data_IF_887987819007
#
_entry.id   IF_887987819007
#
_cell.length_a   1.000
_cell.length_b   1.000
_cell.length_c   1.000
_cell.angle_alpha   90.00
_cell.angle_beta   90.00
_cell.angle_gamma   90.00
#
_symmetry.space_group_name_H-M   'P 1'
#
loop_
_entity.id
_entity.type
_entity.pdbx_description
1 polymer ?
#
# COMPACT_ATOMS: atom_id res chain seq x y z
N UNK A 1 -2.99 -12.44 -8.52
CA UNK A 1 -3.10 -11.64 -7.67
C UNK A 1 -2.81 -10.38 -8.89
N UNK A 2 -4.54 -10.03 -8.75
CA UNK A 2 -4.44 -8.47 -9.88
C UNK A 2 -3.26 -7.84 -9.54
N UNK A 3 -3.06 -7.11 -10.41
CA UNK A 3 -1.37 -5.98 -10.15
C UNK A 3 -2.69 -4.76 -10.46
N UNK A 4 -3.50 -4.16 -9.64
CA UNK A 4 -3.94 -3.11 -9.79
C UNK A 4 -2.92 -2.10 -9.25
N UNK A 5 -2.71 -1.13 -10.26
CA UNK A 5 -1.98 0.43 -9.63
C UNK A 5 -2.17 0.98 -8.47
N UNK A 6 -1.64 1.12 -7.76
CA UNK A 6 -1.56 2.34 -6.64
C UNK A 6 -2.78 3.19 -6.69
N UNK A 7 -2.67 4.10 -7.75
CA UNK A 7 -3.35 5.38 -8.67
C UNK A 7 -4.84 4.59 -8.85
N UNK A 8 -5.40 3.67 -9.22
CA UNK A 8 -6.55 2.87 -9.83
C UNK A 8 -7.22 2.61 -7.61
N UNK A 9 -6.13 2.48 -7.21
CA UNK A 9 -6.68 2.01 -5.67
C UNK A 9 -6.95 2.97 -5.21
N UNK A 10 -6.20 4.29 -5.00
CA UNK A 10 -6.53 5.77 -4.85
C UNK A 10 -7.94 6.10 -5.13
N UNK A 11 -7.66 5.93 -6.48
CA UNK A 11 -8.93 6.98 -6.94
C UNK A 11 -10.29 6.10 -6.97
N UNK A 12 -10.14 4.55 -6.32
CA UNK A 12 -11.17 4.10 -6.18
C UNK A 12 -11.98 4.03 -4.88
N UNK A 13 -10.55 4.25 -3.98
CA UNK A 13 -11.14 4.80 -2.22
C UNK A 13 -11.58 6.21 -2.12
N UNK A 14 -11.06 7.18 -3.28
CA UNK A 14 -11.65 8.35 -3.11
C UNK A 14 -13.31 8.12 -3.59
N UNK A 15 -13.32 7.77 -5.09
CA UNK A 15 -14.67 7.78 -5.25
C UNK A 15 -15.93 6.79 -4.32
N UNK A 16 -15.16 6.46 -3.53
CA UNK A 16 -15.80 5.32 -2.51
C UNK A 16 -16.55 6.09 -1.56
N UNK A 17 -15.89 6.55 -1.14
CA UNK A 17 -15.73 7.85 0.29
C UNK A 17 -16.99 9.04 -0.74
N UNK A 18 -16.50 9.49 -1.66
CA UNK A 18 -17.65 10.29 -2.50
C UNK A 18 -18.74 9.81 -2.55
N UNK A 19 -19.00 8.70 -2.94
CA UNK A 19 -20.38 7.86 -3.38
C UNK A 19 -21.54 7.99 -1.67
N UNK A 20 -20.50 6.96 -0.99
CA UNK A 20 -21.33 7.05 0.34
C UNK A 20 -21.76 8.30 1.06
N UNK A 21 -20.91 9.19 0.89
CA UNK A 21 -21.64 10.70 1.26
C UNK A 21 -22.66 11.33 0.31
N UNK A 22 -22.93 10.93 -0.71
CA UNK A 22 -23.80 11.64 -1.62
C UNK A 22 -25.27 10.56 -1.17
N UNK A 23 -24.60 9.22 -0.72
CA UNK A 23 -26.10 8.60 -0.57
C UNK A 23 -26.44 9.13 0.81
N UNK A 24 -25.31 9.16 1.55
CA UNK A 24 -25.65 10.18 3.26
C UNK A 24 -26.54 11.35 2.76
N UNK A 25 -26.10 12.07 2.39
CA UNK A 25 -26.78 13.36 1.53
C UNK A 25 -28.25 13.15 1.27
N UNK A 26 -28.40 12.29 -0.09
CA UNK A 26 -29.69 11.53 -0.32
C UNK A 26 -30.63 10.85 0.31
N UNK A 27 -29.99 10.39 1.37
CA UNK A 27 -30.92 9.87 2.65
C UNK A 27 -31.27 10.94 3.31
N UNK A 28 -30.58 11.86 3.82
CA UNK A 28 -31.28 12.77 4.82
C UNK A 28 -32.43 13.59 4.07
N UNK A 29 -32.08 14.44 2.88
CA UNK A 29 -32.99 15.08 1.89
C UNK A 29 -34.01 14.06 1.72
N UNK A 30 -34.32 12.16 1.47
CA UNK A 30 -35.53 11.74 1.57
C UNK A 30 -36.14 12.00 2.92
N UNK A 31 -35.55 11.93 4.32
CA UNK A 31 -36.15 11.69 5.42
C UNK A 31 -37.02 13.22 5.55
N UNK A 32 -36.17 13.94 5.40
CA UNK A 32 -36.83 15.50 5.34
C UNK A 32 -38.01 15.86 4.38
N UNK A 33 -38.25 14.92 3.23
CA UNK A 33 -39.26 15.50 2.01
C UNK A 33 -40.34 14.34 3.00
N UNK A 34 -39.70 13.30 3.72
CA UNK A 34 -41.79 12.76 3.99
C UNK A 34 -41.80 13.48 5.38
N UNK A 35 -41.33 14.07 6.16
CA UNK A 35 -41.57 14.70 7.34
C UNK A 35 -42.39 16.24 6.72
N UNK A 36 -42.57 16.84 5.45
CA UNK A 36 -42.81 17.90 4.58
C UNK A 36 -44.06 17.32 4.04
N UNK A 37 -44.32 15.89 3.76
CA UNK A 37 -45.00 15.48 3.09
C UNK A 37 -45.68 15.17 3.78
N UNK A 38 -45.52 14.77 5.28
CA UNK A 38 -46.65 14.64 6.40
C UNK A 38 -47.27 15.55 7.11
N UNK A 39 -46.32 16.33 7.29
CA UNK A 39 -46.45 18.16 7.39
C UNK A 39 -47.79 18.58 6.75
N UNK A 40 -48.06 18.60 5.60
CA UNK A 40 -48.63 19.20 4.24
C UNK A 40 -48.27 20.90 4.16
N UNK A 41 -47.15 20.69 4.37
CA UNK A 41 -46.61 22.36 4.29
C UNK A 41 -46.03 22.22 3.20
N UNK A 42 -45.93 23.69 2.05
CA UNK A 42 -45.13 23.88 1.39
C UNK A 42 -43.92 24.18 1.39
N UNK A 43 -43.27 23.79 0.57
CA UNK A 43 -41.79 23.07 0.52
C UNK A 43 -40.53 24.13 0.47
N UNK A 44 -40.42 25.13 1.41
CA UNK A 44 -40.03 26.63 2.04
C UNK A 44 -39.17 26.34 3.42
N UNK A 45 -37.65 27.09 3.33
CA UNK A 45 -37.03 27.42 4.46
C UNK A 45 -37.71 27.56 5.52
N UNK A 46 -39.20 28.34 5.47
CA UNK A 46 -39.71 28.38 6.80
C UNK A 46 -40.54 27.11 7.46
N UNK A 47 -41.04 26.31 6.51
CA UNK A 47 -41.41 25.12 6.35
C UNK A 47 -40.51 23.89 7.48
N UNK A 48 -39.54 24.22 6.73
CA UNK A 48 -38.06 23.33 7.17
C UNK A 48 -38.07 23.66 8.58
N UNK A 49 -37.48 25.03 8.84
CA UNK A 49 -37.46 25.43 10.37
C UNK A 49 -38.18 25.10 11.23
N UNK A 50 -39.78 25.07 10.72
CA UNK A 50 -41.23 24.79 11.68
C UNK A 50 -40.78 23.15 11.77
N UNK A 51 -40.37 22.16 11.15
CA UNK A 51 -40.19 21.06 10.94
C UNK A 51 -39.66 20.65 12.06
N UNK A 52 -38.26 21.39 11.99
CA UNK A 52 -37.13 20.70 12.79
C UNK A 52 -37.41 21.93 14.56
N UNK A 53 -38.15 22.15 14.42
CA UNK A 53 -39.10 22.83 15.94
C UNK A 53 -39.99 22.30 16.46
N UNK A 54 -40.43 21.39 15.61
CA UNK A 54 -41.63 20.09 16.16
C UNK A 54 -40.76 18.49 16.60
N UNK A 55 -39.61 18.55 15.84
CA UNK A 55 -38.57 17.21 15.53
C UNK A 55 -37.55 17.51 15.77
N UNK A 56 -36.68 18.20 17.08
CA UNK A 56 -35.44 18.21 17.27
C UNK A 56 -34.29 17.26 17.08
N UNK A 57 -35.42 16.01 16.74
CA UNK A 57 -33.80 14.69 16.82
C UNK A 57 -33.66 14.68 15.17
N UNK A 58 -34.50 15.81 14.45
CA UNK A 58 -34.20 15.84 12.75
C UNK A 58 -32.89 16.97 12.54
N UNK A 59 -32.01 17.54 13.38
CA UNK A 59 -30.68 18.35 13.63
C UNK A 59 -29.77 17.17 13.85
N UNK A 60 -29.78 16.11 14.04
CA UNK A 60 -29.26 14.65 14.37
C UNK A 60 -29.23 13.72 12.99
N UNK A 61 -30.58 13.85 12.30
CA UNK A 61 -29.97 13.63 10.99
C UNK A 61 -29.70 14.33 9.91
N UNK A 62 -29.87 15.51 10.55
CA UNK A 62 -28.73 17.02 9.43
C UNK A 62 -27.33 16.50 9.38
N UNK A 63 -26.88 16.01 10.59
CA UNK A 63 -25.59 15.76 10.92
C UNK A 63 -25.03 14.69 10.55
N UNK A 64 -25.71 13.63 10.02
CA UNK A 64 -25.48 12.50 9.73
C UNK A 64 -24.09 12.33 8.36
N UNK A 65 -24.34 13.16 7.38
CA UNK A 65 -23.04 13.21 6.17
C UNK A 65 -22.09 14.22 7.17
N UNK A 66 -21.91 15.10 7.54
CA UNK A 66 -20.97 15.24 8.39
C UNK A 66 -20.38 14.61 9.63
N UNK A 67 -20.84 13.89 10.46
CA UNK A 67 -19.79 13.02 10.40
C UNK A 67 -19.68 11.45 9.66
N UNK A 68 -20.08 11.30 8.68
CA UNK A 68 -19.65 9.98 7.88
C UNK A 68 -18.55 11.05 7.06
N UNK A 69 -18.41 12.03 6.91
CA UNK A 69 -17.10 12.65 5.90
C UNK A 69 -15.76 13.38 6.74
N UNK A 70 -16.25 13.84 8.14
CA UNK A 70 -15.11 14.15 9.18
C UNK A 70 -14.78 12.64 9.59
N UNK A 71 -15.56 10.94 9.45
CA UNK A 71 -14.79 10.01 9.78
C UNK A 71 -14.17 9.34 8.94
N UNK A 72 -14.54 9.56 7.35
CA UNK A 72 -14.14 8.63 6.23
C UNK A 72 -13.05 9.92 5.60
N UNK A 73 -12.82 10.98 5.84
CA UNK A 73 -11.62 11.43 5.32
C UNK A 73 -10.44 11.23 5.89
N UNK A 74 -10.45 11.22 7.11
CA UNK A 74 -8.80 11.06 7.77
C UNK A 74 -8.52 9.65 7.38
N UNK A 75 -9.68 8.46 7.83
CA UNK A 75 -9.21 7.68 7.37
C UNK A 75 -8.83 6.76 5.87
N UNK A 76 -8.92 7.84 5.04
CA UNK A 76 -8.86 7.77 3.55
C UNK A 76 -7.31 8.49 3.43
N UNK A 77 -7.25 9.01 4.10
CA UNK A 77 -5.35 9.99 4.47
C UNK A 77 -4.40 9.22 4.91
N UNK A 78 -4.89 8.42 5.85
CA UNK A 78 -4.04 7.25 6.50
C UNK A 78 -3.60 6.25 5.96
N UNK A 79 -5.16 5.45 5.25
CA UNK A 79 -4.86 4.58 4.58
C UNK A 79 -3.79 4.50 3.01
N UNK A 80 -4.09 5.56 2.30
CA UNK A 80 -3.29 6.37 1.54
C UNK A 80 -1.54 6.51 1.97
N UNK A 81 -0.92 7.11 2.96
CA UNK A 81 -0.36 6.95 3.55
C UNK A 81 0.46 5.08 3.63
N UNK A 82 -0.15 4.26 4.02
CA UNK A 82 0.42 3.57 4.52
C UNK A 82 0.77 2.36 3.37
N UNK A 83 -0.75 2.29 1.99
CA UNK A 83 -0.30 2.40 0.83
C UNK A 83 1.13 2.63 -0.05
N UNK A 84 1.41 3.74 0.06
CA UNK A 84 2.98 4.51 -0.19
C UNK A 84 3.66 3.61 0.16
N UNK A 85 3.64 3.91 1.41
CA UNK A 85 4.72 2.65 2.71
C UNK A 85 5.50 1.47 1.76
N UNK A 86 3.83 0.95 1.97
CA UNK A 86 4.20 -0.40 1.30
C UNK A 86 4.63 -0.61 0.14
N UNK A 87 4.50 0.10 -1.38
CA UNK A 87 4.98 0.22 -2.46
C UNK A 87 6.16 0.50 -2.56
N UNK A 88 6.86 1.65 -1.88
CA UNK A 88 8.40 2.06 -1.71
C UNK A 88 9.39 0.70 -0.63
N UNK A 89 8.56 -0.15 0.12
CA UNK A 89 9.00 -1.75 0.34
C UNK A 89 9.18 -2.78 -0.43
N UNK A 90 8.00 -2.71 -1.40
CA UNK A 90 7.94 -3.89 -2.23
C UNK A 90 9.33 -2.88 -3.60
N UNK A 91 9.18 -2.21 -4.09
CA UNK A 91 9.89 -1.64 -4.87
C UNK A 91 11.28 -2.24 -4.25
N UNK A 92 11.53 -1.57 -3.10
CA UNK A 92 13.30 -1.73 -2.19
C UNK A 92 13.80 -3.50 -2.67
N UNK A 93 12.63 -4.53 -2.43
CA UNK A 93 12.40 -5.90 -2.07
C UNK A 93 12.42 -6.21 -3.65
N UNK A 94 11.97 -5.50 -4.52
CA UNK A 94 12.07 -5.84 -6.17
C UNK A 94 13.63 -5.34 -6.40
N UNK A 95 14.27 -4.36 -6.17
CA UNK A 95 15.58 -4.02 -6.51
C UNK A 95 16.58 -4.90 -6.01
N UNK A 96 16.37 -5.52 -4.79
CA UNK A 96 17.34 -6.23 -3.95
C UNK A 96 16.95 -7.37 -4.26
N UNK A 97 16.01 -8.32 -5.26
CA UNK A 97 15.81 -9.32 -5.85
C UNK A 97 16.49 -9.27 -6.93
N UNK A 98 16.57 -8.42 -8.16
CA UNK A 98 17.29 -8.11 -9.32
C UNK A 98 18.51 -8.09 -8.64
N UNK A 99 19.15 -7.13 -8.04
CA UNK A 99 20.60 -7.56 -7.57
C UNK A 99 21.01 -8.52 -7.47
N UNK A 100 20.38 -9.51 -6.41
CA UNK A 100 20.85 -10.70 -6.40
C UNK A 100 20.95 -11.78 -7.43
N UNK A 101 19.95 -11.13 -8.16
CA UNK A 101 19.71 -12.26 -9.54
C UNK A 101 20.75 -11.70 -10.38
N UNK A 102 21.47 -10.17 -10.52
CA UNK A 102 22.34 -10.25 -11.59
C UNK A 102 24.07 -10.83 -10.46
N UNK A 103 23.66 -10.81 -9.61
CA UNK A 103 25.20 -11.70 -8.61
C UNK A 103 25.14 -12.91 -9.05
N UNK A 104 24.22 -13.35 -8.48
CA UNK A 104 24.56 -15.00 -9.05
C UNK A 104 24.33 -15.51 -10.70
N UNK A 105 23.75 -14.77 -11.35
CA UNK A 105 24.21 -14.90 -12.89
C UNK A 105 25.63 -14.90 -13.33
N UNK A 106 26.50 -13.38 -12.77
CA UNK A 106 27.70 -12.96 -12.86
C UNK A 106 29.08 -14.57 -12.12
N UNK A 107 28.19 -14.75 -11.01
CA UNK A 107 29.06 -16.15 -10.23
C UNK A 107 29.21 -17.30 -11.29
N UNK A 108 27.53 -17.64 -11.33
CA UNK A 108 27.35 -18.98 -12.04
C UNK A 108 27.89 -18.73 -13.52
N UNK A 109 28.48 -17.71 -14.13
CA UNK A 109 29.36 -17.16 -15.19
C UNK A 109 30.50 -17.55 -15.19
N UNK A 110 31.68 -17.73 -13.35
CA UNK A 110 32.44 -18.14 -13.23
C UNK A 110 33.11 -16.81 -12.78
N UNK A 111 32.38 -15.46 -13.24
CA UNK A 111 32.87 -13.90 -12.33
C UNK A 111 32.95 -14.33 -11.11
N UNK A 112 34.22 -13.13 -10.59
CA UNK A 112 34.35 -13.20 -8.93
C UNK A 112 33.35 -11.98 -8.76
N UNK A 113 32.20 -11.64 -8.73
CA UNK A 113 31.41 -10.20 -7.95
C UNK A 113 31.87 -10.00 -6.81
N UNK A 114 31.57 -8.47 -6.55
CA UNK A 114 32.04 -8.05 -5.22
C UNK A 114 30.44 -8.33 -4.76
N UNK A 115 30.59 -8.72 -3.33
CA UNK A 115 29.49 -8.62 -2.49
C UNK A 115 29.11 -7.12 -2.40
N UNK A 116 27.69 -6.74 -2.17
CA UNK A 116 27.48 -5.69 -1.72
C UNK A 116 26.95 -5.44 -0.30
N UNK A 117 26.49 -4.56 0.49
CA UNK A 117 26.42 -4.33 1.92
C UNK A 117 24.62 -4.75 1.95
N UNK A 118 23.74 -4.23 1.05
CA UNK A 118 22.67 -5.14 1.46
C UNK A 118 22.23 -6.84 0.75
N UNK A 119 22.78 -7.21 0.35
CA UNK A 119 22.69 -8.20 -0.15
C UNK A 119 22.56 -9.00 1.51
N UNK A 120 23.57 -8.58 2.14
CA UNK A 120 23.21 -9.31 4.21
C UNK A 120 21.46 -9.21 4.33
N UNK A 121 20.69 -8.54 4.11
CA UNK A 121 19.47 -8.21 4.62
C UNK A 121 18.43 -9.08 4.16
N UNK A 122 18.50 -9.71 3.63
CA UNK A 122 17.69 -10.86 2.72
C UNK A 122 18.13 -12.42 2.87
N UNK A 123 18.15 -13.36 3.09
CA UNK A 123 18.35 -14.63 3.55
C UNK A 123 18.86 -15.23 2.32
N UNK A 124 18.47 -14.70 0.84
CA UNK A 124 18.93 -14.92 -0.59
C UNK A 124 19.93 -14.80 -0.49
N UNK A 125 20.45 -13.06 -0.54
CA UNK A 125 21.62 -12.75 -0.17
C UNK A 125 22.88 -13.11 0.84
N UNK A 126 22.20 -13.29 2.17
CA UNK A 126 23.36 -14.51 2.82
C UNK A 126 23.82 -15.73 2.26
N UNK A 127 23.32 -16.36 1.66
CA UNK A 127 23.02 -17.70 1.19
C UNK A 127 24.14 -17.77 -0.31
N UNK A 128 23.74 -16.71 -1.29
CA UNK A 128 24.85 -16.60 -2.00
C UNK A 128 26.28 -15.91 -1.47
N UNK A 129 26.05 -14.83 -0.28
CA UNK A 129 27.54 -14.68 -0.29
C UNK A 129 28.25 -16.09 0.15
N UNK A 130 27.62 -16.93 0.90
CA UNK A 130 28.40 -17.98 1.61
C UNK A 130 28.93 -19.25 0.15
N UNK A 131 27.61 -18.96 -0.86
CA UNK A 131 28.34 -19.85 -1.83
C UNK A 131 29.66 -19.27 -2.66
N UNK A 132 29.36 -17.66 -2.79
CA UNK A 132 30.59 -17.29 -3.19
C UNK A 132 31.60 -17.49 -2.44
N UNK A 133 31.89 -17.27 -1.06
CA UNK A 133 32.65 -18.05 -0.21
C UNK A 133 33.51 -18.91 -0.46
N UNK A 134 32.53 -20.11 -0.37
CA UNK A 134 32.95 -21.36 -0.29
C UNK A 134 33.60 -21.22 -1.91
N UNK A 135 32.73 -21.04 -3.08
CA UNK A 135 33.92 -20.80 -4.80
C UNK A 135 35.21 -20.39 -4.12
N UNK A 136 35.31 -19.05 -3.95
CA UNK A 136 36.98 -18.43 -3.34
C UNK A 136 37.58 -19.77 -2.44
N UNK A 137 37.13 -20.28 -1.62
CA UNK A 137 37.83 -21.19 -0.81
C UNK A 137 38.21 -22.19 -1.75
N UNK A 138 37.69 -22.84 -2.34
CA UNK A 138 37.74 -24.04 -3.63
C UNK A 138 38.72 -24.04 -4.16
N UNK A 139 38.90 -22.40 -5.18
CA UNK A 139 39.90 -22.00 -6.36
C UNK A 139 41.03 -21.85 -5.25
N UNK A 140 41.33 -21.00 -4.11
CA UNK A 140 42.58 -21.11 -3.64
C UNK A 140 42.99 -22.45 -3.00
N UNK A 141 42.46 -23.29 -2.36
CA UNK A 141 42.79 -24.53 -1.88
C UNK A 141 43.66 -25.76 -3.66
N UNK A 142 42.77 -25.61 -4.85
CA UNK A 142 42.87 -26.10 -6.22
C UNK A 142 43.95 -25.25 -6.79
N UNK A 143 44.32 -24.16 -6.61
CA UNK A 143 45.98 -23.44 -6.82
C UNK A 143 47.06 -24.46 -5.61
N UNK A 144 46.78 -24.02 -4.44
CA UNK A 144 47.54 -24.57 -3.67
C UNK A 144 48.06 -25.96 -3.72
N UNK A 145 47.06 -26.62 -3.91
CA UNK A 145 47.36 -28.14 -4.73
C UNK A 145 48.18 -28.06 -6.00
N UNK A 146 47.75 -27.47 -6.81
CA UNK A 146 48.28 -27.10 -7.95
C UNK A 146 50.14 -27.06 -8.16
N UNK A 147 50.26 -25.81 -6.86
CA UNK A 147 51.22 -25.18 -6.96
C UNK A 147 52.46 -26.76 -6.54
N UNK A 148 52.12 -27.15 -5.48
CA UNK A 148 52.36 -28.40 -4.65
C UNK A 148 53.33 -29.67 -6.01
N UNK A 149 52.34 -30.25 -7.05
CA UNK A 149 52.34 -31.04 -7.85
C UNK A 149 53.54 -29.81 -8.94
N UNK A 150 53.09 -29.11 -9.39
CA UNK A 150 54.50 -28.73 -10.32
C UNK A 150 55.47 -27.87 -9.69
N UNK A 151 55.91 -28.43 -8.55
CA UNK A 151 57.02 -27.83 -7.74
C UNK A 151 57.69 -29.41 -7.39
N UNK A 152 56.75 -30.67 -7.57
CA UNK A 152 57.90 -31.47 -7.31
C UNK A 152 58.26 -32.62 -8.85
N UNK A 153 58.10 -32.13 -9.75
CA UNK A 153 58.90 -32.67 -11.14
C UNK A 153 60.13 -31.65 -11.35
#
# INVERSE_FOLDING_TARGET
MSRRDPYIIKRINFRRVMVVTAISILLVVLILFAFIMESGLPLTLKSLAQIHGKHPSLFLVDLIPVFISALLHPMHHIMNRAIREYEERVLESQQLVERNTEFAERLSEGENPEPYEEMMTTDLGKALRMIHLNIKADRRQEREQSWIAEGKD
#
